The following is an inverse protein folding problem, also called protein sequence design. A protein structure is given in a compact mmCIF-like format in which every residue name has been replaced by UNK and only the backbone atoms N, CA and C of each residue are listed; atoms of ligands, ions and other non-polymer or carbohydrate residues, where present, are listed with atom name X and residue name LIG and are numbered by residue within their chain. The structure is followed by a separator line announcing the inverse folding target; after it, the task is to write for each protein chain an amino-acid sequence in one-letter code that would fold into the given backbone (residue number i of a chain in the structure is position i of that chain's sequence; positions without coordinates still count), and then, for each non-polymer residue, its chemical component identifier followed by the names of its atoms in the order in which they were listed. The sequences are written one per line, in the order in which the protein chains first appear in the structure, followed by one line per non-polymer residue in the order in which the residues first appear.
data_IF_110649728903
#
_entry.id   IF_110649728903
#
_cell.length_a   1.000
_cell.length_b   1.000
_cell.length_c   1.000
_cell.angle_alpha   90.00
_cell.angle_beta   90.00
_cell.angle_gamma   90.00
#
_symmetry.space_group_name_H-M   'P 1'
#
loop_
_entity.id
_entity.type
_entity.pdbx_description
1 polymer ?
#
# COMPACT_ATOMS: atom_id res chain seq x y z
N UNK A 1 -3.99 -17.63 -13.81
CA UNK A 1 -3.40 -17.76 -12.76
C UNK A 1 -3.87 -15.81 -12.74
N UNK A 2 -4.52 -15.29 -11.86
CA UNK A 2 -4.71 -14.27 -11.91
C UNK A 2 -4.11 -13.78 -10.67
N UNK A 3 -2.93 -12.88 -11.21
CA UNK A 3 -2.22 -12.56 -10.55
C UNK A 3 -3.05 -11.00 -9.68
N UNK A 4 -3.25 -11.08 -8.61
CA UNK A 4 -4.19 -9.83 -7.93
C UNK A 4 -3.05 -8.79 -8.23
N UNK A 5 -3.73 -7.64 -8.68
CA UNK A 5 -2.59 -6.44 -9.23
C UNK A 5 -2.81 -5.44 -8.23
N UNK A 6 -1.80 -5.21 -7.35
CA UNK A 6 -1.74 -3.95 -6.42
C UNK A 6 -1.64 -2.94 -7.57
N UNK A 7 -1.86 -1.74 -7.51
CA UNK A 7 -1.44 -0.31 -8.51
C UNK A 7 -1.60 0.79 -7.84
N UNK A 8 -0.16 1.18 -7.76
CA UNK A 8 -0.54 2.65 -6.87
C UNK A 8 -1.30 3.92 -8.33
N UNK A 9 -1.69 4.25 -7.60
CA UNK A 9 -2.54 5.39 -8.47
C UNK A 9 -2.75 6.86 -7.61
N UNK A 10 -2.63 7.63 -8.89
CA UNK A 10 -2.66 8.91 -7.88
C UNK A 10 -3.79 9.75 -8.53
N UNK A 11 -5.33 10.40 -7.76
CA UNK A 11 -6.14 11.19 -8.99
C UNK A 11 -6.28 12.41 -8.44
N UNK A 12 -5.66 13.28 -9.45
CA UNK A 12 -5.34 14.78 -9.17
C UNK A 12 -6.93 15.67 -8.75
N UNK A 13 -7.49 15.21 -8.09
CA UNK A 13 -8.26 16.42 -7.65
C UNK A 13 -8.43 17.41 -6.51
N UNK A 14 -8.57 19.00 -7.12
CA UNK A 14 -8.70 19.57 -6.05
C UNK A 14 -7.46 19.78 -4.56
N UNK A 15 -6.41 21.14 -4.44
CA UNK A 15 -5.62 21.15 -3.30
C UNK A 15 -4.83 19.87 -2.62
N UNK A 16 -5.19 18.17 -2.95
CA UNK A 16 -5.06 17.78 -1.98
C UNK A 16 -4.53 16.68 -2.86
N UNK A 17 -3.26 16.41 -3.20
CA UNK A 17 -2.73 15.45 -3.64
C UNK A 17 -2.37 14.24 -2.31
N UNK A 18 -3.16 12.74 -2.60
CA UNK A 18 -3.23 11.94 -1.24
C UNK A 18 -2.27 10.51 -2.07
N UNK A 19 -1.28 9.95 -1.73
CA UNK A 19 -1.33 8.58 -1.92
C UNK A 19 -1.72 7.85 -1.53
N UNK A 20 -2.40 6.54 -2.94
CA UNK A 20 -3.13 5.99 -2.48
C UNK A 20 -2.42 4.24 -2.80
N UNK A 21 -2.74 3.03 -2.39
CA UNK A 21 -2.68 2.20 -3.00
C UNK A 21 -4.24 1.56 -3.53
N UNK A 22 -3.71 0.83 -4.58
CA UNK A 22 -5.25 -0.01 -5.16
C UNK A 22 -4.81 -1.47 -5.10
N UNK A 23 -6.19 -2.19 -4.25
CA UNK A 23 -5.57 -3.74 -4.29
C UNK A 23 -6.90 -3.33 -5.42
N UNK A 24 -6.47 -4.76 -6.33
CA UNK A 24 -7.62 -5.82 -7.12
C UNK A 24 -7.71 -6.67 -6.45
N UNK A 25 -8.83 -7.29 -6.21
CA UNK A 25 -9.09 -8.78 -5.68
C UNK A 25 -10.45 -9.28 -6.04
N UNK A 26 -10.23 -10.27 -6.89
CA UNK A 26 -11.19 -10.94 -8.21
C UNK A 26 -11.51 -9.76 -8.69
N UNK A 27 -12.98 -9.25 -8.49
CA UNK A 27 -13.59 -8.41 -9.55
C UNK A 27 -13.77 -7.16 -8.43
N UNK A 28 -13.69 -6.77 -7.22
CA UNK A 28 -13.35 -5.93 -6.48
C UNK A 28 -12.25 -4.87 -6.15
N UNK A 29 -12.30 -3.53 -6.73
CA UNK A 29 -11.04 -2.65 -6.10
C UNK A 29 -11.13 -1.78 -5.21
N UNK A 30 -10.01 -1.89 -4.14
CA UNK A 30 -10.01 -1.34 -2.95
C UNK A 30 -9.15 0.11 -3.28
N UNK A 31 -9.60 1.01 -2.95
CA UNK A 31 -8.23 2.01 -3.10
C UNK A 31 -8.24 2.67 -1.69
N UNK A 32 -7.12 2.74 -0.75
CA UNK A 32 -6.33 2.63 0.38
C UNK A 32 -5.96 4.12 0.32
N UNK A 33 -6.11 5.14 0.87
CA UNK A 33 -5.23 6.20 1.18
C UNK A 33 -4.50 6.39 2.25
N UNK A 34 -3.02 6.65 2.18
CA UNK A 34 -1.91 6.23 3.13
C UNK A 34 -1.25 7.42 3.77
N UNK A 35 -0.80 7.35 4.54
CA UNK A 35 0.25 8.23 5.14
C UNK A 35 1.69 8.55 4.23
N UNK A 36 2.33 9.39 3.77
CA UNK A 36 3.14 9.47 3.17
C UNK A 36 4.38 9.24 3.75
N UNK A 37 4.34 9.49 4.93
CA UNK A 37 5.99 9.23 5.61
C UNK A 37 6.25 7.98 6.10
N UNK A 38 4.83 6.77 5.87
CA UNK A 38 5.52 5.49 6.33
C UNK A 38 5.93 5.05 4.77
N UNK A 39 5.81 5.82 3.43
CA UNK A 39 6.17 5.36 2.54
C UNK A 39 7.56 4.98 2.21
N UNK A 40 8.27 6.51 2.70
CA UNK A 40 9.76 6.96 2.96
C UNK A 40 10.35 6.19 3.79
N UNK A 41 9.74 5.71 4.99
CA UNK A 41 10.36 4.88 6.43
C UNK A 41 10.14 3.55 5.52
N UNK A 42 9.40 2.92 4.75
CA UNK A 42 9.21 1.92 4.21
C UNK A 42 10.35 1.14 3.12
N UNK A 43 10.28 2.85 2.74
CA UNK A 43 11.72 2.48 1.34
C UNK A 43 12.99 2.30 1.70
N UNK A 44 13.49 2.96 3.11
CA UNK A 44 14.27 3.00 3.71
C UNK A 44 14.32 1.49 4.45
N UNK A 45 13.54 0.95 5.31
CA UNK A 45 14.23 -0.05 5.49
C UNK A 45 13.85 -1.50 4.44
N UNK A 46 13.17 -1.29 3.31
CA UNK A 46 12.92 -2.50 2.24
C UNK A 46 14.72 -2.32 1.34
N UNK A 47 15.19 -1.03 1.56
CA UNK A 47 16.56 -0.86 1.08
C UNK A 47 18.26 -1.54 1.59
N UNK A 48 17.74 -1.52 2.39
CA UNK A 48 18.30 -2.92 3.75
C UNK A 48 18.46 -4.02 3.04
N UNK A 49 19.43 -5.12 2.81
CA UNK A 49 18.92 -6.31 2.27
C UNK A 49 19.10 -7.11 3.88
N UNK A 50 19.60 -6.66 4.78
CA UNK A 50 19.66 -7.72 6.39
C UNK A 50 18.65 -7.56 6.99
N UNK A 51 17.69 -6.21 6.55
CA UNK A 51 16.51 -5.75 7.44
C UNK A 51 15.58 -6.50 7.30
N UNK A 52 14.84 -7.33 8.32
CA UNK A 52 13.80 -7.87 8.48
C UNK A 52 12.86 -7.72 9.60
N UNK A 53 11.67 -8.12 8.99
CA UNK A 53 10.47 -7.81 10.03
C UNK A 53 9.27 -7.37 9.57
N UNK A 54 8.43 -6.78 10.31
CA UNK A 54 7.08 -6.02 10.19
C UNK A 54 7.25 -4.56 10.06
N UNK A 55 6.81 -3.57 9.05
CA UNK A 55 6.55 -2.94 8.88
C UNK A 55 4.78 -2.55 8.19
N UNK A 56 4.89 -1.05 8.91
CA UNK A 56 3.30 -0.98 9.41
C UNK A 56 2.79 0.61 8.46
N UNK A 57 2.30 0.52 7.81
CA UNK A 57 1.70 1.59 6.61
C UNK A 57 0.47 2.20 7.07
N UNK A 58 0.24 3.04 7.46
CA UNK A 58 -1.17 3.48 8.12
C UNK A 58 -2.01 4.28 7.30
N UNK A 59 -3.28 3.78 7.22
CA UNK A 59 -4.46 4.54 6.73
C UNK A 59 -4.33 6.37 6.76
N UNK A 60 -4.61 6.33 6.24
CA UNK A 60 -5.44 8.39 6.63
C UNK A 60 -6.75 7.98 6.73
N UNK A 61 -7.34 7.22 6.33
CA UNK A 61 -8.91 6.61 6.05
C UNK A 61 -9.27 5.26 6.63
N UNK A 62 -9.24 4.79 7.78
CA UNK A 62 -9.82 3.41 8.13
C UNK A 62 -10.37 2.58 7.13
N UNK A 63 -10.21 1.18 6.62
CA UNK A 63 -11.19 0.56 5.78
C UNK A 63 -11.76 -0.46 5.91
N UNK A 64 -13.02 -0.34 6.38
CA UNK A 64 -13.76 -1.17 7.29
C UNK A 64 -14.25 -2.27 6.45
N UNK A 65 -14.48 -3.33 7.39
CA UNK A 65 -14.90 -4.76 6.47
C UNK A 65 -16.24 -5.17 6.70
N UNK A 66 -16.31 -5.55 5.58
CA UNK A 66 -17.85 -5.71 5.48
C UNK A 66 -18.47 -7.48 5.46
N UNK A 67 -19.35 -7.92 5.29
CA UNK A 67 -20.35 -9.61 5.46
C UNK A 67 -19.80 -10.18 6.47
N UNK A 68 -19.42 -11.11 6.87
CA UNK A 68 -18.41 -11.59 8.24
C UNK A 68 -17.53 -10.89 9.21
N UNK A 69 -16.79 -9.72 8.33
CA UNK A 69 -15.95 -9.12 9.31
C UNK A 69 -16.62 -7.56 9.21
N UNK A 70 -18.27 -7.48 9.28
CA UNK A 70 -18.57 -6.08 9.63
C UNK A 70 -18.13 -5.59 10.84
N UNK A 71 -17.75 -4.23 11.05
CA UNK A 71 -17.33 -3.65 12.23
C UNK A 71 -15.99 -3.90 12.45
N UNK A 72 -15.14 -4.86 11.90
CA UNK A 72 -13.78 -4.87 11.58
C UNK A 72 -13.00 -3.57 10.86
N UNK A 73 -12.54 -2.94 11.79
CA UNK A 73 -11.54 -1.49 11.06
C UNK A 73 -10.08 -2.09 11.30
N UNK A 74 -9.69 -1.81 9.85
CA UNK A 74 -8.35 -1.78 9.53
C UNK A 74 -7.73 -0.23 9.24
N UNK A 75 -6.68 0.15 10.12
CA UNK A 75 -6.07 1.14 9.91
C UNK A 75 -4.96 1.51 9.35
N UNK A 76 -4.48 0.09 9.50
CA UNK A 76 -3.29 0.29 8.73
C UNK A 76 -3.13 -1.61 7.90
N UNK A 77 -1.70 -1.11 7.01
CA UNK A 77 -1.31 -2.31 6.31
C UNK A 77 -0.15 -2.94 7.16
N UNK A 78 -0.82 -3.90 7.62
CA UNK A 78 0.59 -4.88 8.09
C UNK A 78 1.41 -5.70 6.85
N UNK A 79 2.77 -5.30 6.81
CA UNK A 79 3.64 -5.27 5.31
C UNK A 79 5.16 -6.55 6.46
N UNK A 80 4.77 -7.27 6.40
CA UNK A 80 5.95 -8.51 6.62
C UNK A 80 6.84 -8.15 5.40
N UNK A 81 8.30 -8.83 6.07
CA UNK A 81 9.24 -8.45 4.83
C UNK A 81 10.20 -9.30 5.36
N UNK A 82 10.65 -10.18 4.10
CA UNK A 82 11.39 -11.55 4.67
C UNK A 82 12.41 -10.97 3.24
N UNK A 83 13.77 -11.81 3.49
CA UNK A 83 14.85 -11.85 2.57
C UNK A 83 14.58 -11.51 0.62
N UNK A 84 13.66 -12.40 0.56
CA UNK A 84 13.40 -11.81 -1.40
C UNK A 84 11.56 -11.47 -1.28
N UNK A 85 10.76 -11.59 -0.14
CA UNK A 85 9.67 -11.61 -0.25
C UNK A 85 8.71 -10.75 0.33
N UNK A 86 7.65 -9.97 0.14
CA UNK A 86 7.09 -8.94 1.23
C UNK A 86 5.76 -9.52 1.46
N UNK A 87 4.76 -9.53 2.09
CA UNK A 87 3.71 -10.00 2.61
C UNK A 87 2.81 -9.07 2.74
N UNK A 88 2.04 -8.55 2.30
CA UNK A 88 0.86 -7.71 2.81
C UNK A 88 -0.79 -8.25 3.09
N UNK A 89 -1.29 -7.91 4.45
CA UNK A 89 -2.50 -8.66 4.85
C UNK A 89 -3.33 -7.51 5.09
N UNK A 90 -4.50 -7.55 4.74
CA UNK A 90 -5.88 -6.99 4.75
C UNK A 90 -6.97 -7.40 5.08
N UNK A 91 -7.93 -6.84 6.02
CA UNK A 91 -9.00 -7.56 6.22
C UNK A 91 -10.30 -7.02 5.65
N UNK A 92 -10.81 -7.68 4.50
CA UNK A 92 -11.79 -7.12 3.73
C UNK A 92 -13.15 -7.90 4.28
N UNK A 93 -14.06 -8.40 3.33
CA UNK A 93 -15.29 -9.24 3.53
C UNK A 93 -14.57 -10.74 3.69
N UNK A 94 -13.22 -10.81 4.01
CA UNK A 94 -12.60 -12.06 3.83
C UNK A 94 -11.22 -11.52 4.26
N UNK A 95 -10.02 -12.28 4.97
CA UNK A 95 -8.74 -12.14 5.31
C UNK A 95 -8.05 -12.23 3.70
N UNK A 96 -7.34 -11.54 3.70
CA UNK A 96 -6.20 -11.36 2.16
C UNK A 96 -5.09 -11.36 2.57
N UNK A 97 -4.19 -12.08 2.03
CA UNK A 97 -2.88 -11.81 2.00
C UNK A 97 -2.11 -11.52 0.81
N UNK A 98 -1.32 -10.40 0.37
CA UNK A 98 -0.49 -10.53 -1.46
C UNK A 98 1.04 -10.91 -0.67
N UNK A 99 1.80 -11.50 -1.53
CA UNK A 99 2.74 -11.43 -1.38
C UNK A 99 3.82 -11.15 -3.07
N UNK A 100 4.46 -10.40 -2.91
CA UNK A 100 5.38 -9.82 -3.38
C UNK A 100 7.02 -9.88 -3.63
N UNK A 101 7.56 -10.02 -4.57
CA UNK A 101 9.27 -9.76 -4.31
C UNK A 101 9.23 -8.50 -3.61
N UNK A 102 10.44 -8.53 -2.98
CA UNK A 102 10.65 -7.34 -1.94
C UNK A 102 11.57 -6.33 -2.88
N UNK A 103 12.30 -6.54 -4.05
CA UNK A 103 12.28 -5.86 -4.82
C UNK A 103 11.34 -5.22 -6.08
N UNK A 104 10.47 -5.83 -6.55
CA UNK A 104 8.87 -5.37 -6.92
C UNK A 104 8.09 -4.71 -6.44
N UNK A 105 8.27 -4.70 -4.92
CA UNK A 105 7.39 -3.70 -3.40
C UNK A 105 8.33 -2.29 -3.79
N UNK A 106 9.65 -2.87 -3.57
CA UNK A 106 10.21 -1.58 -3.57
C UNK A 106 10.20 -0.43 -4.93
N UNK A 107 10.29 -1.25 -5.87
CA UNK A 107 10.22 -0.53 -7.59
C UNK A 107 8.57 0.41 -7.38
N UNK A 108 7.65 -0.55 -6.65
CA UNK A 108 6.55 0.10 -6.38
C UNK A 108 6.06 1.20 -5.82
N UNK A 109 6.99 1.23 -4.48
CA UNK A 109 6.75 2.28 -3.47
C UNK A 109 7.88 3.82 -4.22
N UNK A 110 8.87 3.34 -4.81
CA UNK A 110 9.75 4.63 -5.21
C UNK A 110 9.01 5.31 -6.64
N UNK A 111 8.57 4.53 -7.87
CA UNK A 111 7.61 4.83 -8.31
C UNK A 111 6.37 5.31 -7.45
N UNK A 112 5.48 5.43 -6.93
CA UNK A 112 4.79 6.35 -6.21
C UNK A 112 5.38 7.38 -5.17
N UNK A 113 5.94 7.55 -4.62
CA UNK A 113 7.02 8.68 -4.57
C UNK A 113 7.75 9.42 -5.51
N UNK A 114 7.93 8.72 -6.53
CA UNK A 114 7.68 9.49 -7.73
C UNK A 114 6.85 10.66 -8.31
N UNK A 115 5.62 9.92 -8.29
CA UNK A 115 4.90 10.33 -9.25
C UNK A 115 4.01 11.30 -7.78
N UNK A 116 3.87 10.78 -6.90
CA UNK A 116 3.81 12.51 -5.65
C UNK A 116 4.67 13.76 -5.95
N UNK A 117 6.18 13.54 -6.06
CA UNK A 117 7.01 14.36 -6.37
C UNK A 117 6.71 15.58 -7.31
N UNK A 118 6.27 14.39 -8.46
CA UNK A 118 6.02 15.03 -9.68
C UNK A 118 4.22 15.88 -9.88
N UNK A 119 3.33 15.46 -8.97
CA UNK A 119 2.65 16.29 -8.70
C UNK A 119 2.26 17.27 -8.09
N UNK A 120 3.61 17.59 -7.12
CA UNK A 120 3.94 18.79 -6.45
C UNK A 120 3.86 19.28 -7.38
N UNK A 121 5.01 19.14 -7.97
CA UNK A 121 5.53 20.52 -8.49
C UNK A 121 5.06 20.51 -10.05
N UNK A 122 3.90 20.05 -10.58
CA UNK A 122 3.15 21.04 -11.40
C UNK A 122 2.27 21.71 -10.71
N UNK A 123 2.07 22.08 -9.53
CA UNK A 123 0.94 23.09 -8.26
C UNK A 123 1.68 23.94 -8.37
N UNK A 124 3.14 23.94 -8.73
CA UNK A 124 3.98 24.94 -8.08
C UNK A 124 4.29 26.13 -9.02
#
# INVERSE_FOLDING_TARGET
MMTDKFKFEMTPETANVEPQIRLRVRDDEYCLAIVEEDLAEALLLLGDREWLGTLTIRLKRPLVGSGMFAGCCTNSLLVEVDARTVSLSVILDYPVTFSYSRLEFSRYLRRAMKELSKARRSKS
#
